data_IF_020496309871
#
_entry.id   IF_020496309871
#
_cell.length_a   1.000
_cell.length_b   1.000
_cell.length_c   1.000
_cell.angle_alpha   90.00
_cell.angle_beta   90.00
_cell.angle_gamma   90.00
#
_symmetry.space_group_name_H-M   'P 1'
#
loop_
_entity.id
_entity.type
_entity.pdbx_description
1 polymer ?
#
# COMPACT_ATOMS: atom_id res chain seq x y z
N UNK A 1 1.98 13.91 10.92
CA UNK A 1 1.49 12.71 11.85
C UNK A 1 2.09 11.96 11.79
N UNK A 2 2.47 10.90 13.14
CA UNK A 2 3.49 9.95 13.24
C UNK A 2 2.76 8.51 12.49
N UNK A 3 3.16 7.95 11.34
CA UNK A 3 2.77 6.71 11.25
C UNK A 3 3.25 5.11 12.28
N UNK A 4 2.28 4.88 12.80
CA UNK A 4 2.83 3.79 13.76
C UNK A 4 3.36 2.83 13.06
N UNK A 5 4.31 1.69 14.05
CA UNK A 5 4.90 1.19 13.15
C UNK A 5 4.67 -0.67 13.88
N UNK A 6 4.72 -1.54 13.21
CA UNK A 6 4.12 -3.12 13.61
C UNK A 6 4.88 -3.77 13.14
N UNK A 7 5.90 -4.81 15.15
CA UNK A 7 6.77 -6.01 14.46
C UNK A 7 5.96 -6.80 14.45
N UNK A 8 6.44 -7.80 13.40
CA UNK A 8 6.40 -9.33 13.18
C UNK A 8 7.36 -9.68 13.54
N UNK A 9 7.32 -10.90 14.42
CA UNK A 9 8.11 -11.95 15.05
C UNK A 9 8.52 -12.91 13.48
N UNK A 10 9.57 -13.54 13.52
CA UNK A 10 9.91 -14.67 12.56
C UNK A 10 10.67 -15.25 12.92
N UNK A 11 10.45 -16.79 12.21
CA UNK A 11 11.36 -17.58 12.89
C UNK A 11 12.90 -17.40 12.77
N UNK A 12 13.64 -16.13 11.96
CA UNK A 12 14.71 -15.81 11.79
C UNK A 12 14.70 -14.31 12.92
N UNK A 13 13.96 -13.56 13.22
CA UNK A 13 14.02 -12.55 14.14
C UNK A 13 12.61 -11.93 13.65
N UNK A 14 12.68 -10.64 14.84
CA UNK A 14 11.87 -9.00 14.26
C UNK A 14 11.80 -8.50 12.93
N UNK A 15 10.63 -8.16 12.62
CA UNK A 15 11.09 -7.14 11.22
C UNK A 15 10.10 -6.17 12.24
N UNK A 16 10.02 -4.96 11.59
CA UNK A 16 9.56 -4.11 11.82
C UNK A 16 9.12 -3.15 10.15
N UNK A 17 7.63 -2.83 10.37
CA UNK A 17 6.82 -2.45 9.09
C UNK A 17 6.21 -1.05 9.33
N UNK A 18 6.06 -0.20 8.75
CA UNK A 18 5.11 1.03 8.62
C UNK A 18 3.81 0.05 8.45
N UNK A 19 2.43 0.45 9.28
CA UNK A 19 1.18 0.18 8.62
C UNK A 19 1.16 0.01 7.84
N UNK A 20 1.16 1.41 6.96
CA UNK A 20 1.09 0.60 5.44
C UNK A 20 1.57 -0.13 4.45
N UNK A 21 3.28 -0.07 4.89
CA UNK A 21 4.11 -1.55 4.56
C UNK A 21 3.52 -2.99 4.67
N UNK A 22 3.00 -3.22 6.03
CA UNK A 22 1.87 -3.69 6.85
C UNK A 22 0.98 -4.46 5.72
N UNK A 23 0.14 -3.50 5.52
CA UNK A 23 -1.06 -3.81 4.92
C UNK A 23 -0.75 -4.11 2.88
N UNK A 24 0.16 -3.57 2.52
CA UNK A 24 0.90 -3.35 1.25
C UNK A 24 0.92 -5.35 1.01
N UNK A 25 1.54 -6.20 1.88
CA UNK A 25 2.41 -7.39 2.12
C UNK A 25 0.54 -8.27 2.02
N UNK A 26 -0.43 -7.48 2.37
CA UNK A 26 -1.48 -8.07 2.31
C UNK A 26 -2.14 -7.61 1.16
N UNK A 27 -1.83 -7.47 -0.08
CA UNK A 27 -2.68 -6.52 -0.94
C UNK A 27 -3.29 -5.58 -0.88
N UNK A 28 -3.52 -4.99 -0.03
CA UNK A 28 -4.27 -3.76 0.43
C UNK A 28 -4.05 -2.40 0.16
N UNK A 29 -4.06 -1.67 -1.28
CA UNK A 29 -3.58 -0.66 -1.29
C UNK A 29 -4.52 0.84 -0.70
N UNK A 30 -3.90 1.88 -0.02
CA UNK A 30 -4.99 3.17 -0.09
C UNK A 30 -4.45 4.29 -0.87
N UNK A 31 -6.17 4.71 -1.38
CA UNK A 31 -5.72 6.19 -2.19
C UNK A 31 -6.43 6.47 -0.74
N UNK A 32 -5.90 7.65 -0.68
CA UNK A 32 -5.90 8.68 0.70
C UNK A 32 -5.75 9.99 0.29
N UNK A 33 -6.72 11.07 0.56
CA UNK A 33 -6.19 12.51 0.09
C UNK A 33 -6.64 12.78 -1.23
N UNK A 34 -5.80 13.82 -1.82
CA UNK A 34 -6.36 14.35 -3.27
C UNK A 34 -4.83 13.70 -4.49
N UNK A 35 -5.72 13.46 -5.81
CA UNK A 35 -5.30 12.93 -6.36
C UNK A 35 -4.19 13.34 -7.33
N UNK A 36 -3.15 13.85 -7.34
CA UNK A 36 -1.69 14.11 -7.78
C UNK A 36 -0.96 13.79 -8.75
N UNK A 37 -0.32 14.00 -9.52
CA UNK A 37 0.60 13.15 -10.41
C UNK A 37 1.73 12.08 -9.33
N UNK A 38 1.97 12.56 -8.48
CA UNK A 38 2.41 11.58 -7.35
C UNK A 38 1.99 10.71 -6.61
N UNK A 39 0.89 11.34 -6.82
CA UNK A 39 0.09 9.76 -5.40
C UNK A 39 -0.16 8.79 -6.68
N UNK A 40 -0.83 9.79 -8.06
CA UNK A 40 -1.22 8.29 -9.19
C UNK A 40 -0.04 7.36 -9.24
N UNK A 41 1.18 7.98 -9.59
CA UNK A 41 2.56 6.82 -9.89
C UNK A 41 3.32 6.14 -8.72
N UNK A 42 2.62 6.81 -7.31
CA UNK A 42 2.93 5.58 -6.43
C UNK A 42 1.58 4.43 -6.14
N UNK A 43 0.41 4.94 -6.42
CA UNK A 43 -0.51 3.78 -6.67
C UNK A 43 -0.34 3.13 -7.86
N UNK A 44 0.12 3.31 -8.90
CA UNK A 44 0.19 2.42 -10.41
C UNK A 44 1.52 1.64 -10.07
N UNK A 45 2.52 2.27 -9.18
CA UNK A 45 3.67 1.02 -8.54
C UNK A 45 3.14 0.38 -7.93
N UNK A 46 2.52 0.31 -7.04
CA UNK A 46 1.80 -0.44 -5.98
C UNK A 46 1.29 -1.64 -6.65
N UNK A 47 0.41 -1.08 -7.62
CA UNK A 47 -0.57 -2.20 -8.47
C UNK A 47 0.39 -3.15 -9.10
N UNK A 48 1.15 -2.13 -10.17
CA UNK A 48 2.25 -3.12 -10.45
C UNK A 48 3.02 -4.32 -9.71
N UNK A 49 3.70 -3.63 -8.56
CA UNK A 49 4.42 -4.79 -7.83
C UNK A 49 3.51 -5.85 -7.77
N UNK A 50 2.04 -5.65 -7.08
CA UNK A 50 1.41 -6.71 -5.90
C UNK A 50 0.92 -7.68 -7.71
N UNK A 51 0.68 -7.26 -9.06
CA UNK A 51 0.66 -7.45 -10.30
C UNK A 51 1.79 -8.87 -10.54
N UNK A 52 2.54 -8.45 -10.32
CA UNK A 52 3.91 -8.80 -10.68
C UNK A 52 4.32 -10.34 -9.36
N UNK A 53 4.10 -10.18 -8.03
CA UNK A 53 4.21 -10.97 -7.45
C UNK A 53 3.13 -12.17 -7.33
N UNK A 54 1.57 -12.03 -7.66
CA UNK A 54 0.93 -13.16 -7.86
C UNK A 54 -0.52 -11.94 -8.54
N UNK A 55 -0.47 -12.58 -9.91
CA UNK A 55 -1.52 -11.91 -10.64
C UNK A 55 -2.82 -13.09 -10.53
N UNK A 56 -2.64 -13.63 -10.06
CA UNK A 56 -4.30 -14.63 -9.90
C UNK A 56 -4.96 -14.16 -8.32
N UNK A 57 -3.87 -13.52 -7.69
CA UNK A 57 -5.00 -12.87 -6.69
C UNK A 57 -5.20 -11.41 -6.62
N UNK A 58 -6.37 -10.98 -5.63
CA UNK A 58 -7.32 -9.78 -5.84
C UNK A 58 -6.47 -8.73 -5.54
N UNK A 59 -6.64 -7.54 -5.90
CA UNK A 59 -6.06 -6.21 -4.77
C UNK A 59 -7.10 -5.63 -4.19
N UNK A 60 -6.80 -5.47 -3.14
CA UNK A 60 -8.13 -4.47 -2.57
C UNK A 60 -7.70 -3.18 -2.33
N UNK A 61 -8.35 -2.11 -3.02
CA UNK A 61 -7.89 -0.37 -2.94
C UNK A 61 -8.94 0.22 -2.10
N UNK A 62 -9.19 0.77 -1.21
CA UNK A 62 -9.34 1.74 0.17
C UNK A 62 -9.20 2.78 -0.41
N UNK A 63 -10.30 3.75 -1.06
CA UNK A 63 -10.49 5.26 -1.62
C UNK A 63 -11.34 5.93 -0.73
N UNK A 64 -10.12 6.75 0.01
CA UNK A 64 -10.59 8.23 0.57
C UNK A 64 -10.25 9.54 0.56
N UNK A 65 -10.63 9.68 -1.29
CA UNK A 65 -10.31 10.67 -1.67
C UNK A 65 -11.12 11.98 -1.92
N UNK A 66 -10.60 13.24 -2.40
CA UNK A 66 -11.93 14.34 -2.57
C UNK A 66 -11.99 14.41 -4.88
N UNK A 67 -10.87 13.41 -4.86
CA UNK A 67 -10.56 13.47 -6.42
C UNK A 67 -9.68 14.44 -6.84
N UNK A 68 -8.66 14.78 -8.02
CA UNK A 68 -8.03 15.16 -8.60
C UNK A 68 -8.06 15.93 -10.10
N UNK A 69 -7.08 16.10 -10.40
CA UNK A 69 -6.62 16.72 -11.80
C UNK A 69 -7.47 15.56 -12.79
N UNK A 70 -8.02 15.60 -13.83
CA UNK A 70 -8.30 14.65 -15.58
C UNK A 70 -7.83 15.03 -16.25
#
# INVERSE_FOLDING_TARGET
MLIPWVIEETPRGERAYDIYSRLLKNRIVFLGGEITDQVANVIIAQLLFLEKEDPDLTIDLYINSPGGSV
#
